data_IF_793559043081
#
_entry.id   IF_793559043081
#
_cell.length_a   1.000
_cell.length_b   1.000
_cell.length_c   1.000
_cell.angle_alpha   90.00
_cell.angle_beta   90.00
_cell.angle_gamma   90.00
#
_symmetry.space_group_name_H-M   'P 1'
#
loop_
_entity.id
_entity.type
_entity.pdbx_description
1 polymer ?
#
# COMPACT_ATOMS: atom_id res chain seq x y z
N UNK A 1 43.47 7.32 -23.95
CA UNK A 1 42.98 8.10 -22.69
C UNK A 1 41.40 7.94 -23.21
N UNK A 2 40.47 7.18 -22.29
CA UNK A 2 39.07 6.90 -22.77
C UNK A 2 38.46 7.92 -21.95
N UNK A 3 37.83 8.78 -23.22
CA UNK A 3 36.58 9.72 -22.95
C UNK A 3 35.20 8.67 -21.60
N UNK A 4 35.19 8.97 -20.77
CA UNK A 4 34.24 8.58 -19.97
C UNK A 4 33.14 9.60 -20.39
N UNK A 5 32.42 9.25 -21.20
CA UNK A 5 31.39 9.87 -21.65
C UNK A 5 30.21 10.30 -20.25
N UNK A 6 29.64 11.38 -20.23
CA UNK A 6 29.14 11.62 -19.00
C UNK A 6 27.70 11.34 -18.89
N UNK A 7 27.46 11.16 -18.52
CA UNK A 7 25.52 10.76 -18.08
C UNK A 7 24.56 12.22 -18.38
N UNK A 8 23.90 12.16 -19.63
CA UNK A 8 23.24 13.25 -20.00
C UNK A 8 22.02 12.89 -19.42
N UNK A 9 20.88 13.83 -19.10
CA UNK A 9 19.39 13.52 -18.46
C UNK A 9 18.86 14.70 -19.23
N UNK A 10 18.00 14.46 -20.22
CA UNK A 10 17.44 15.23 -21.32
C UNK A 10 15.95 14.39 -21.75
N UNK A 11 15.19 15.41 -22.49
CA UNK A 11 13.70 14.70 -22.96
C UNK A 11 14.07 13.79 -23.95
N UNK A 12 12.92 12.48 -23.78
CA UNK A 12 12.98 11.39 -24.80
C UNK A 12 12.79 11.79 -26.05
N UNK A 13 13.21 11.34 -26.81
CA UNK A 13 12.95 11.22 -28.47
C UNK A 13 12.12 10.38 -29.26
N UNK A 14 10.85 10.67 -29.88
CA UNK A 14 10.18 9.60 -30.43
C UNK A 14 10.81 8.19 -30.76
N UNK A 15 11.71 8.14 -31.01
CA UNK A 15 12.19 7.16 -31.76
C UNK A 15 12.74 6.59 -30.13
N UNK A 16 12.98 6.90 -29.39
CA UNK A 16 13.70 6.03 -28.03
C UNK A 16 12.73 5.54 -27.20
N UNK A 17 11.22 5.71 -27.82
CA UNK A 17 10.16 5.36 -26.74
C UNK A 17 9.51 3.41 -26.57
N UNK A 18 10.40 3.40 -27.53
CA UNK A 18 10.22 1.38 -27.66
C UNK A 18 11.24 0.84 -26.94
N UNK A 19 13.11 1.26 -26.45
CA UNK A 19 13.61 1.36 -25.99
C UNK A 19 13.47 1.53 -24.51
N UNK A 20 12.45 2.46 -24.09
CA UNK A 20 12.66 2.84 -22.60
C UNK A 20 11.73 1.70 -22.48
N UNK A 21 10.66 1.31 -23.58
CA UNK A 21 9.31 0.18 -23.01
C UNK A 21 10.06 -0.86 -22.65
N UNK A 22 11.02 -1.33 -23.65
CA UNK A 22 11.94 -2.18 -22.99
C UNK A 22 12.67 -2.25 -21.94
N UNK A 23 13.50 -1.12 -21.36
CA UNK A 23 13.69 -1.03 -20.20
C UNK A 23 12.64 -1.00 -19.00
N UNK A 24 11.72 -0.59 -19.22
CA UNK A 24 10.50 -1.07 -18.28
C UNK A 24 10.25 -2.22 -18.21
N UNK A 25 10.24 -2.67 -18.96
CA UNK A 25 9.91 -4.30 -19.04
C UNK A 25 10.54 -5.46 -18.27
N UNK A 26 12.11 -4.59 -18.56
CA UNK A 26 13.31 -5.68 -17.48
C UNK A 26 13.17 -4.82 -16.30
N UNK A 27 12.64 -4.09 -15.66
CA UNK A 27 12.43 -2.97 -14.74
C UNK A 27 11.71 -3.75 -13.30
N UNK A 28 10.72 -3.81 -14.02
CA UNK A 28 9.42 -4.74 -13.29
C UNK A 28 8.35 -5.78 -13.59
N UNK A 29 8.30 -6.34 -12.55
CA UNK A 29 7.57 -7.75 -12.53
C UNK A 29 6.28 -7.22 -13.60
N UNK A 30 5.97 -8.97 -14.46
CA UNK A 30 4.97 -8.78 -15.06
C UNK A 30 3.77 -7.64 -15.27
N UNK A 31 2.94 -8.19 -13.78
CA UNK A 31 1.72 -7.71 -13.28
C UNK A 31 1.44 -5.80 -13.46
N UNK A 32 3.15 -5.18 -12.81
CA UNK A 32 3.00 -3.93 -12.72
C UNK A 32 3.05 -3.30 -14.10
N UNK A 33 3.52 -3.84 -15.09
CA UNK A 33 4.14 -3.57 -16.55
C UNK A 33 2.87 -3.01 -16.87
N UNK A 34 1.52 -3.36 -16.99
CA UNK A 34 0.40 -3.49 -17.12
C UNK A 34 0.15 -2.52 -16.61
N UNK A 35 0.43 -1.95 -15.34
CA UNK A 35 -0.17 0.05 -15.35
C UNK A 35 0.86 0.70 -15.25
N UNK A 36 1.36 0.63 -15.95
CA UNK A 36 2.75 1.69 -16.63
C UNK A 36 1.96 2.42 -17.66
N UNK A 37 1.74 3.92 -17.47
CA UNK A 37 1.24 4.73 -18.08
C UNK A 37 2.30 6.17 -19.06
N UNK A 38 2.52 6.15 -20.23
CA UNK A 38 2.58 7.43 -20.66
C UNK A 38 2.14 8.90 -20.60
N UNK A 39 3.20 9.78 -20.40
CA UNK A 39 3.15 11.29 -20.32
C UNK A 39 3.34 12.12 -21.07
N UNK A 40 3.27 13.09 -21.66
CA UNK A 40 3.80 14.05 -22.56
C UNK A 40 5.44 14.35 -22.30
N UNK A 41 5.91 14.32 -20.62
CA UNK A 41 6.96 14.86 -20.01
C UNK A 41 7.68 13.35 -19.33
N UNK A 42 8.64 12.92 -20.55
CA UNK A 42 9.71 11.79 -20.45
C UNK A 42 10.56 12.22 -20.30
N UNK A 43 12.27 12.29 -18.77
CA UNK A 43 12.97 12.60 -19.24
C UNK A 43 13.91 10.98 -19.06
N UNK A 44 14.83 11.14 -19.82
CA UNK A 44 15.43 9.89 -20.12
C UNK A 44 17.03 10.32 -19.70
N UNK A 45 17.89 9.04 -18.98
CA UNK A 45 19.04 9.18 -18.38
C UNK A 45 19.84 8.41 -19.46
N UNK A 46 20.86 8.90 -20.64
CA UNK A 46 21.89 8.53 -21.41
C UNK A 46 23.08 8.39 -21.50
N UNK A 47 24.41 7.72 -21.78
CA UNK A 47 25.53 7.29 -21.70
C UNK A 47 26.34 6.61 -22.52
N UNK A 48 26.72 7.56 -23.86
CA UNK A 48 26.91 6.95 -24.99
C UNK A 48 26.31 6.10 -25.83
N UNK A 49 25.24 6.86 -25.93
CA UNK A 49 24.41 6.52 -26.46
C UNK A 49 23.42 5.38 -26.43
N UNK A 50 23.77 4.61 -24.87
CA UNK A 50 22.71 3.96 -24.43
C UNK A 50 21.78 4.28 -23.24
N UNK A 51 20.24 3.72 -23.39
CA UNK A 51 19.36 4.33 -22.29
C UNK A 51 19.08 3.46 -21.06
N UNK A 52 19.71 4.22 -19.93
CA UNK A 52 20.51 3.70 -18.98
C UNK A 52 19.08 3.69 -17.41
N UNK A 53 17.86 5.27 -17.85
CA UNK A 53 16.78 5.06 -16.84
C UNK A 53 15.87 5.97 -17.60
N UNK A 54 14.89 6.04 -16.71
CA UNK A 54 13.82 7.05 -16.96
C UNK A 54 13.11 7.58 -16.01
N UNK A 55 12.62 8.73 -16.37
CA UNK A 55 11.53 8.96 -15.36
C UNK A 55 10.33 9.73 -15.87
N UNK A 56 8.65 9.26 -16.06
CA UNK A 56 7.80 9.90 -16.60
C UNK A 56 7.06 11.07 -15.40
N UNK A 57 7.04 12.02 -15.68
CA UNK A 57 6.21 13.32 -15.32
C UNK A 57 4.66 13.58 -15.47
N UNK A 58 4.20 14.35 -14.33
CA UNK A 58 3.06 14.67 -14.94
C UNK A 58 2.53 15.82 -14.55
N UNK A 59 1.52 16.63 -14.94
CA UNK A 59 1.19 18.13 -14.29
C UNK A 59 -0.34 17.97 -14.36
N UNK A 60 -0.88 18.11 -13.55
CA UNK A 60 -2.02 18.63 -12.98
C UNK A 60 -2.82 20.03 -12.44
N UNK A 61 -3.76 20.13 -12.65
CA UNK A 61 -4.15 21.79 -12.26
C UNK A 61 -5.29 21.10 -10.71
N UNK A 62 -5.11 21.35 -9.27
CA UNK A 62 -6.13 21.74 -8.56
C UNK A 62 -6.94 23.21 -8.15
N UNK A 63 -8.34 22.78 -7.82
CA UNK A 63 -8.87 24.18 -7.29
C UNK A 63 -7.68 25.41 -7.13
N UNK A 64 -8.37 26.62 -7.15
CA UNK A 64 -7.62 27.85 -7.10
C UNK A 64 -6.47 27.65 -7.82
N UNK A 65 -6.69 27.66 -9.13
CA UNK A 65 -5.09 27.71 -9.98
C UNK A 65 -3.93 26.91 -9.53
N UNK A 66 -3.98 25.93 -8.53
CA UNK A 66 -2.64 25.08 -7.99
C UNK A 66 -2.19 24.38 -9.11
N UNK A 67 -0.73 24.53 -9.42
CA UNK A 67 0.03 23.88 -10.34
C UNK A 67 0.49 22.42 -9.42
N UNK A 68 0.41 21.36 -9.85
CA UNK A 68 1.20 19.76 -9.09
C UNK A 68 1.57 19.44 -10.05
N UNK A 69 3.07 18.83 -9.87
CA UNK A 69 4.03 17.77 -10.27
C UNK A 69 3.61 17.05 -10.17
N UNK A 70 3.99 15.60 -10.25
CA UNK A 70 3.89 14.57 -10.08
C UNK A 70 4.70 13.12 -10.64
N UNK A 71 5.31 12.82 -9.86
CA UNK A 71 6.44 11.41 -10.27
C UNK A 71 5.30 10.11 -11.01
N UNK A 72 4.75 9.80 -11.73
CA UNK A 72 3.92 8.47 -11.96
C UNK A 72 5.43 7.89 -12.07
N UNK A 73 6.63 7.32 -12.49
CA UNK A 73 7.20 6.63 -12.84
C UNK A 73 9.04 6.94 -12.73
N UNK A 74 9.45 6.22 -12.07
CA UNK A 74 11.31 6.38 -12.06
C UNK A 74 11.83 5.17 -12.12
N UNK A 75 12.46 4.41 -12.90
CA UNK A 75 13.33 3.00 -13.26
C UNK A 75 14.33 3.55 -13.89
N UNK A 76 15.61 2.76 -13.29
CA UNK A 76 16.87 2.63 -14.09
C UNK A 76 16.72 0.74 -14.67
N UNK A 77 17.81 0.90 -15.50
CA UNK A 77 18.03 -0.61 -16.03
C UNK A 77 19.10 -1.10 -14.59
N UNK A 78 18.73 -2.61 -15.00
CA UNK A 78 19.41 -2.99 -14.18
C UNK A 78 20.84 -2.80 -13.86
N UNK A 79 21.74 -3.44 -15.06
CA UNK A 79 23.04 -2.86 -15.22
C UNK A 79 23.30 -1.95 -14.37
N UNK A 80 22.36 -0.76 -14.71
CA UNK A 80 22.54 0.68 -14.17
C UNK A 80 22.33 1.33 -12.68
N UNK A 81 22.03 0.01 -12.13
CA UNK A 81 21.55 0.29 -10.51
C UNK A 81 22.83 0.66 -9.61
N UNK A 82 22.58 1.49 -8.76
CA UNK A 82 23.60 2.03 -8.00
C UNK A 82 24.75 3.25 -7.96
N UNK A 83 24.37 3.71 -9.58
CA UNK A 83 25.36 4.28 -9.70
C UNK A 83 24.56 5.60 -9.64
N UNK A 84 23.95 6.22 -8.84
CA UNK A 84 23.04 7.24 -8.47
C UNK A 84 21.96 7.87 -9.28
N UNK A 85 21.58 7.07 -10.27
CA UNK A 85 21.09 7.39 -12.06
C UNK A 85 19.34 8.23 -11.26
N UNK A 86 18.91 7.08 -10.15
CA UNK A 86 17.20 7.25 -10.08
C UNK A 86 17.31 9.04 -9.64
N UNK A 87 18.19 8.76 -8.44
CA UNK A 87 18.63 10.17 -8.19
C UNK A 87 18.63 11.43 -8.43
N UNK A 88 19.88 11.03 -9.91
CA UNK A 88 19.90 12.57 -10.67
C UNK A 88 18.61 13.02 -11.80
N UNK A 89 18.02 11.62 -12.01
CA UNK A 89 16.48 11.62 -12.98
C UNK A 89 15.52 12.45 -12.24
N UNK A 90 15.31 12.06 -10.83
CA UNK A 90 14.75 13.07 -9.73
C UNK A 90 14.77 14.10 -9.52
N UNK A 91 16.32 14.50 -9.32
CA UNK A 91 16.44 16.12 -9.36
C UNK A 91 15.96 16.86 -10.69
N UNK A 92 16.06 16.33 -12.04
CA UNK A 92 15.81 16.80 -13.28
C UNK A 92 14.47 16.75 -13.01
N UNK A 93 13.55 16.14 -12.48
CA UNK A 93 12.08 15.68 -12.68
C UNK A 93 11.35 17.15 -11.73
N UNK A 94 12.82 17.58 -10.69
CA UNK A 94 12.39 18.72 -9.53
C UNK A 94 12.50 19.80 -10.73
N UNK A 95 13.49 20.27 -11.35
CA UNK A 95 14.17 21.23 -12.41
C UNK A 95 12.83 21.49 -13.34
N UNK A 96 12.20 20.30 -13.44
CA UNK A 96 11.29 20.46 -14.63
C UNK A 96 10.10 21.09 -13.90
N UNK A 97 9.56 20.42 -12.71
CA UNK A 97 8.91 21.03 -12.05
C UNK A 97 8.50 22.28 -11.59
N UNK A 98 9.75 23.08 -11.28
CA UNK A 98 9.56 24.14 -10.79
C UNK A 98 9.75 25.05 -12.05
N UNK A 99 10.59 24.80 -13.46
CA UNK A 99 10.21 26.13 -14.36
C UNK A 99 9.00 25.30 -14.92
N UNK A 100 8.08 24.28 -14.69
CA UNK A 100 6.65 24.75 -15.32
C UNK A 100 5.71 25.28 -14.36
N UNK A 101 6.51 26.23 -12.81
CA UNK A 101 5.91 26.91 -11.54
C UNK A 101 4.91 26.20 -11.03
N UNK A 102 4.99 24.34 -10.78
CA UNK A 102 4.25 23.88 -9.77
C UNK A 102 4.73 24.45 -8.58
N UNK A 103 3.23 24.65 -7.83
CA UNK A 103 3.08 25.11 -6.07
C UNK A 103 3.68 23.81 -5.60
N UNK A 104 3.31 22.51 -5.95
CA UNK A 104 3.78 20.94 -4.93
C UNK A 104 4.23 20.08 -5.97
N UNK A 105 4.64 18.96 -5.58
CA UNK A 105 5.04 17.78 -6.62
C UNK A 105 4.77 16.72 -5.31
N UNK A 106 4.21 15.86 -6.25
CA UNK A 106 3.37 14.50 -5.35
C UNK A 106 4.57 13.30 -5.53
N UNK A 107 4.41 12.49 -5.01
CA UNK A 107 4.67 10.67 -5.87
C UNK A 107 4.08 9.98 -4.92
N UNK A 108 3.41 8.38 -5.38
CA UNK A 108 2.89 7.37 -4.39
C UNK A 108 4.03 6.44 -4.61
N UNK A 109 4.07 6.27 -2.95
CA UNK A 109 5.24 5.45 -2.95
C UNK A 109 4.68 4.27 -2.09
N UNK A 110 4.84 2.80 -2.18
CA UNK A 110 5.15 1.87 -1.36
C UNK A 110 5.92 1.76 0.10
N UNK A 111 4.71 1.03 1.39
CA UNK A 111 5.56 1.43 2.36
C UNK A 111 7.08 0.52 2.38
N UNK A 112 6.71 -0.23 1.98
CA UNK A 112 8.88 -1.20 2.59
C UNK A 112 9.33 -0.49 1.34
N UNK A 113 8.69 0.14 0.09
CA UNK A 113 10.24 0.66 -0.51
C UNK A 113 10.80 1.75 -0.48
N UNK A 114 12.21 0.83 0.76
CA UNK A 114 13.05 1.24 1.04
C UNK A 114 13.91 2.97 0.67
N UNK A 115 13.84 2.20 -0.67
CA UNK A 115 14.91 2.98 -2.11
C UNK A 115 13.96 4.55 -2.24
N UNK A 116 12.91 4.41 -2.45
CA UNK A 116 12.39 5.48 -3.06
C UNK A 116 11.84 6.24 -1.75
N UNK A 117 11.55 5.64 -0.65
CA UNK A 117 10.76 6.21 0.67
C UNK A 117 12.24 7.35 0.92
N UNK A 118 13.71 6.53 0.81
CA UNK A 118 14.71 6.90 1.46
C UNK A 118 14.97 8.19 0.69
N UNK A 119 15.10 7.89 -0.41
CA UNK A 119 14.78 8.88 -2.04
C UNK A 119 14.23 10.37 -1.74
N UNK A 120 12.95 10.27 -1.48
CA UNK A 120 11.69 11.29 -1.52
C UNK A 120 12.24 12.03 -0.32
N UNK A 121 12.40 11.20 1.39
CA UNK A 121 12.70 12.02 2.63
C UNK A 121 13.59 13.23 2.85
N UNK A 122 15.02 12.50 2.27
CA UNK A 122 16.04 13.47 1.98
C UNK A 122 15.76 14.61 1.42
N UNK A 123 14.96 14.42 0.46
CA UNK A 123 14.47 15.79 -0.56
C UNK A 123 13.14 16.71 -0.35
N UNK A 124 12.82 16.80 1.28
CA UNK A 124 11.93 17.55 1.81
C UNK A 124 10.58 17.07 1.39
N UNK A 125 10.41 16.00 1.08
CA UNK A 125 8.99 15.17 1.28
C UNK A 125 8.50 14.62 2.53
N UNK A 126 7.08 14.51 2.20
CA UNK A 126 6.40 13.92 3.18
C UNK A 126 5.38 12.89 3.77
N UNK A 127 5.18 11.90 4.07
CA UNK A 127 3.67 11.65 3.66
C UNK A 127 3.04 12.73 4.23
N UNK A 128 1.85 12.16 3.45
CA UNK A 128 0.66 12.94 3.86
C UNK A 128 -0.61 11.81 4.28
N UNK A 129 -1.39 12.05 6.08
CA UNK A 129 -1.87 11.07 5.97
C UNK A 129 -2.93 11.23 5.71
N UNK A 130 -4.40 10.53 5.64
CA UNK A 130 -5.89 10.59 5.04
C UNK A 130 -6.12 11.97 5.71
N UNK A 131 -5.95 12.36 7.13
CA UNK A 131 -6.39 13.71 7.48
C UNK A 131 -6.19 14.53 7.38
N UNK A 132 -4.46 14.46 6.59
CA UNK A 132 -3.67 15.86 6.60
C UNK A 132 -3.91 15.95 4.86
N UNK A 133 -4.39 15.01 3.98
CA UNK A 133 -4.92 14.86 2.68
C UNK A 133 -6.34 15.66 2.45
N UNK A 134 -7.26 15.37 3.20
CA UNK A 134 -8.66 16.39 3.02
C UNK A 134 -8.37 17.94 4.15
N UNK A 135 -7.14 17.65 4.83
CA UNK A 135 -7.08 19.23 5.14
C UNK A 135 -6.30 20.25 4.22
N UNK A 136 -5.13 19.53 3.18
CA UNK A 136 -4.76 20.24 2.33
C UNK A 136 -5.36 20.42 1.10
N UNK A 137 -6.16 19.53 0.47
CA UNK A 137 -7.19 19.65 -0.71
C UNK A 137 -8.58 19.55 -0.55
N UNK A 138 -9.22 19.45 0.89
CA UNK A 138 -10.30 19.00 0.85
C UNK A 138 -11.50 17.91 0.11
N UNK A 139 -12.28 18.30 -0.50
CA UNK A 139 -13.24 17.38 -1.69
C UNK A 139 -12.10 16.69 -2.91
N UNK A 140 -10.82 18.07 -2.97
CA UNK A 140 -9.77 17.53 -4.07
C UNK A 140 -9.34 16.54 -4.23
N UNK A 141 -9.36 16.37 -3.02
CA UNK A 141 -8.65 14.98 -2.69
C UNK A 141 -8.48 13.53 -3.33
N UNK A 142 -10.21 13.56 -3.87
CA UNK A 142 -10.23 12.53 -4.96
C UNK A 142 -10.10 12.83 -6.31
N UNK A 143 -10.12 14.08 -6.48
CA UNK A 143 -9.02 14.39 -7.91
C UNK A 143 -7.84 13.95 -7.79
N UNK A 144 -6.77 14.54 -6.70
CA UNK A 144 -5.73 14.08 -6.27
C UNK A 144 -5.93 12.22 -6.58
N UNK A 145 -6.18 11.62 -6.24
CA UNK A 145 -6.67 10.14 -5.59
C UNK A 145 -6.78 9.73 -7.13
N UNK A 146 -7.97 10.27 -7.92
CA UNK A 146 -8.04 10.09 -9.72
C UNK A 146 -6.35 10.63 -10.34
N UNK A 147 -5.88 11.47 -10.47
CA UNK A 147 -4.91 11.97 -11.25
C UNK A 147 -3.47 11.23 -10.62
N UNK A 148 -3.68 10.32 -9.48
CA UNK A 148 -2.47 9.91 -9.49
C UNK A 148 -2.74 8.19 -9.36
N UNK A 149 -3.72 7.48 -9.85
CA UNK A 149 -3.99 6.67 -9.27
C UNK A 149 -4.34 5.91 -8.13
N UNK A 150 -4.17 6.56 -7.01
CA UNK A 150 -4.18 6.24 -5.27
C UNK A 150 -5.14 5.25 -4.70
N UNK A 151 -6.49 5.91 -5.67
CA UNK A 151 -7.61 4.62 -5.21
C UNK A 151 -7.45 3.23 -5.11
N UNK A 152 -6.42 2.39 -5.74
CA UNK A 152 -6.16 1.45 -6.29
C UNK A 152 -4.95 0.64 -5.46
N UNK A 153 -4.28 1.69 -4.98
CA UNK A 153 -2.59 0.97 -4.33
C UNK A 153 -2.75 0.66 -2.85
N UNK A 154 -3.41 -0.35 -2.61
CA UNK A 154 -3.08 -0.94 -0.70
C UNK A 154 -1.72 -0.60 -0.20
N UNK A 155 -1.31 0.34 0.78
CA UNK A 155 -0.08 0.57 1.34
C UNK A 155 1.19 1.35 0.41
N UNK A 156 0.54 1.67 -0.45
CA UNK A 156 0.93 3.22 -1.09
C UNK A 156 0.87 4.38 -0.42
N UNK A 157 1.36 5.53 -0.16
CA UNK A 157 1.22 6.27 0.63
C UNK A 157 1.82 7.43 -0.24
N UNK A 158 0.98 8.82 -0.13
CA UNK A 158 0.71 9.76 -1.01
C UNK A 158 1.76 10.65 -0.09
N UNK A 159 3.56 10.74 -1.03
CA UNK A 159 4.26 12.01 -0.27
C UNK A 159 3.76 13.54 -1.14
N UNK A 160 4.18 14.11 -0.18
CA UNK A 160 4.48 15.76 -0.70
C UNK A 160 5.44 17.04 -0.63
N UNK A 161 5.72 17.48 -1.75
CA UNK A 161 6.89 18.24 -1.22
C UNK A 161 6.02 19.54 -1.62
N UNK A 162 6.23 21.02 -0.49
CA UNK A 162 6.47 20.90 0.64
C UNK A 162 6.07 19.72 1.74
N UNK A 163 6.33 18.92 2.43
CA UNK A 163 6.26 18.10 3.35
C UNK A 163 5.00 18.56 4.36
N UNK A 164 4.28 18.17 5.08
CA UNK A 164 3.14 18.21 5.97
C UNK A 164 3.48 18.85 7.20
N UNK A 165 2.56 20.16 7.62
CA UNK A 165 3.53 20.95 8.55
C UNK A 165 2.67 20.37 10.17
N UNK A 166 1.67 19.14 10.33
CA UNK A 166 1.63 18.79 11.21
C UNK A 166 1.89 17.43 11.38
N UNK A 167 2.22 16.17 12.20
CA UNK A 167 2.67 15.23 12.24
C UNK A 167 1.44 14.81 11.96
N UNK A 168 1.43 13.53 11.62
CA UNK A 168 0.09 12.31 11.71
C UNK A 168 -0.27 11.36 12.92
N UNK A 169 -1.18 11.14 13.10
CA UNK A 169 -2.16 10.37 14.36
C UNK A 169 -2.68 9.50 13.83
N UNK A 170 -1.21 8.55 14.55
CA UNK A 170 -1.88 6.75 14.29
C UNK A 170 -3.16 6.44 14.99
N UNK A 171 -3.52 7.20 16.13
CA UNK A 171 -4.52 5.99 16.51
C UNK A 171 -5.82 6.79 15.44
N UNK A 172 -6.02 7.61 15.29
CA UNK A 172 -6.97 8.46 14.29
C UNK A 172 -7.54 7.33 13.30
N UNK A 173 -5.87 7.32 12.56
CA UNK A 173 -5.29 6.32 11.58
C UNK A 173 -6.23 5.13 11.43
N UNK A 174 -5.98 4.86 12.86
CA UNK A 174 -6.54 3.58 13.26
C UNK A 174 -7.57 3.21 13.35
N UNK A 175 -8.50 4.11 14.45
CA UNK A 175 -9.64 4.23 14.46
C UNK A 175 -10.62 4.44 12.76
N UNK A 176 -10.25 5.18 12.18
CA UNK A 176 -10.49 5.48 10.91
C UNK A 176 -10.78 4.44 10.07
N UNK A 177 -9.76 3.64 10.49
CA UNK A 177 -9.53 2.31 8.75
C UNK A 177 -10.74 1.68 9.92
N UNK A 178 -10.90 1.05 10.77
CA UNK A 178 -11.81 0.32 11.99
C UNK A 178 -13.49 0.99 11.15
N UNK A 179 -14.04 2.47 11.42
CA UNK A 179 -14.87 2.99 11.06
C UNK A 179 -14.68 2.34 9.37
N UNK A 180 -14.10 2.98 8.04
CA UNK A 180 -14.11 2.65 6.93
C UNK A 180 -14.64 1.27 6.67
N UNK A 181 -13.83 0.31 7.19
CA UNK A 181 -14.01 -1.03 7.04
C UNK A 181 -15.69 -1.71 7.46
N UNK A 182 -16.18 -1.33 8.49
CA UNK A 182 -17.05 -1.20 9.07
C UNK A 182 -18.18 -0.79 8.26
N UNK A 183 -18.08 0.50 7.63
CA UNK A 183 -19.44 1.19 7.06
C UNK A 183 -18.88 0.48 5.70
N UNK A 184 -18.32 -0.14 4.86
CA UNK A 184 -18.35 -0.82 3.59
C UNK A 184 -18.40 -2.31 4.16
N UNK A 185 -17.95 -3.12 5.18
CA UNK A 185 -18.90 -4.53 5.67
C UNK A 185 -20.33 -4.37 5.90
N UNK A 186 -21.41 -3.12 6.54
CA UNK A 186 -22.79 -2.12 6.31
C UNK A 186 -23.19 -2.33 4.94
N UNK A 187 -22.18 -2.21 4.05
CA UNK A 187 -22.43 -1.95 2.43
C UNK A 187 -22.48 -3.36 1.84
N UNK A 188 -21.73 -3.98 2.38
CA UNK A 188 -21.75 -5.45 1.21
C UNK A 188 -23.13 -6.32 1.74
N UNK A 189 -23.59 -6.25 3.03
CA UNK A 189 -24.46 -6.76 3.71
C UNK A 189 -25.68 -6.30 2.97
N UNK A 190 -25.73 -4.94 2.90
CA UNK A 190 -26.81 -4.56 2.14
C UNK A 190 -27.11 -4.57 1.02
N UNK A 191 -26.19 -4.89 0.12
CA UNK A 191 -25.89 -5.33 -1.12
C UNK A 191 -26.53 -6.86 -1.38
N UNK A 192 -25.90 -7.75 -0.57
CA UNK A 192 -26.59 -9.09 -0.35
C UNK A 192 -27.97 -9.25 -0.04
N UNK A 193 -28.81 -8.07 0.93
CA UNK A 193 -30.11 -7.90 1.10
C UNK A 193 -30.31 -8.51 2.33
N UNK A 194 -29.25 -8.42 3.26
CA UNK A 194 -29.29 -9.00 4.61
C UNK A 194 -29.85 -8.03 5.33
N UNK A 195 -29.69 -6.77 5.26
CA UNK A 195 -30.36 -5.82 6.21
C UNK A 195 -31.21 -6.30 7.14
N UNK A 196 -32.52 -6.82 6.85
CA UNK A 196 -33.60 -7.45 7.47
C UNK A 196 -33.17 -8.92 8.57
N UNK A 197 -31.80 -9.36 8.29
CA UNK A 197 -31.69 -10.21 9.36
C UNK A 197 -30.85 -10.57 9.84
N UNK A 198 -30.28 -8.65 10.37
CA UNK A 198 -29.63 -8.11 11.33
C UNK A 198 -30.02 -8.32 12.40
N UNK A 199 -30.27 -8.91 13.88
CA UNK A 199 -31.02 -8.23 14.79
C UNK A 199 -30.35 -7.38 15.03
N UNK A 200 -30.75 -6.15 16.00
CA UNK A 200 -30.19 -4.82 16.49
C UNK A 200 -29.59 -5.19 17.24
N UNK A 201 -29.25 -5.73 17.95
CA UNK A 201 -28.05 -6.58 18.92
C UNK A 201 -26.51 -6.75 18.01
N UNK A 202 -26.74 -7.10 16.57
CA UNK A 202 -25.87 -7.26 15.65
C UNK A 202 -25.49 -6.38 14.94
N UNK A 203 -25.41 -5.29 15.16
CA UNK A 203 -25.16 -3.93 14.41
C UNK A 203 -23.87 -3.34 14.81
N UNK A 204 -23.44 -3.24 16.22
CA UNK A 204 -22.53 -3.93 16.48
C UNK A 204 -21.18 -4.88 16.30
N UNK A 205 -21.74 -6.21 15.68
CA UNK A 205 -20.76 -7.20 15.54
C UNK A 205 -19.80 -6.85 14.90
N UNK A 206 -20.11 -6.27 13.61
CA UNK A 206 -18.88 -6.14 12.44
C UNK A 206 -17.70 -4.97 12.93
N UNK A 207 -17.96 -3.89 13.73
CA UNK A 207 -16.91 -2.76 14.43
C UNK A 207 -16.30 -3.81 15.36
N UNK A 208 -17.12 -4.75 16.01
CA UNK A 208 -16.31 -5.03 17.39
C UNK A 208 -15.59 -5.99 17.31
N UNK A 209 -15.71 -6.94 16.00
CA UNK A 209 -15.05 -8.54 15.56
C UNK A 209 -13.72 -7.73 14.67
N UNK A 210 -14.17 -6.56 14.35
CA UNK A 210 -13.02 -5.36 12.76
C UNK A 210 -11.96 -5.09 14.09
N UNK A 211 -12.17 -4.75 15.24
CA UNK A 211 -11.89 -4.20 16.35
C UNK A 211 -10.85 -5.26 16.56
N UNK A 212 -11.26 -6.67 16.95
CA UNK A 212 -10.80 -7.58 17.70
C UNK A 212 -9.91 -8.07 16.61
N UNK A 213 -10.25 -8.64 15.55
CA UNK A 213 -9.29 -9.13 14.23
C UNK A 213 -8.00 -8.08 13.68
N UNK A 214 -8.16 -6.96 13.59
CA UNK A 214 -7.01 -6.49 13.35
C UNK A 214 -6.60 -5.40 14.56
N UNK A 215 -7.46 -5.19 15.73
CA UNK A 215 -6.15 -5.30 17.07
C UNK A 215 -5.42 -6.29 17.04
N UNK A 216 -5.88 -7.54 17.50
CA UNK A 216 -4.95 -8.83 17.48
C UNK A 216 -3.67 -8.82 17.01
N UNK A 217 -3.94 -8.49 15.54
CA UNK A 217 -2.87 -8.53 14.59
C UNK A 217 -1.90 -7.35 14.73
N UNK A 218 -2.41 -5.86 15.00
CA UNK A 218 -1.98 -5.04 15.09
C UNK A 218 -1.05 -5.00 16.62
N UNK A 219 -1.32 -5.51 17.48
CA UNK A 219 -0.89 -5.89 18.92
C UNK A 219 0.46 -6.84 18.67
N UNK A 220 0.20 -8.01 18.14
CA UNK A 220 1.22 -8.80 17.83
C UNK A 220 2.28 -8.33 16.79
N UNK A 221 1.97 -7.34 15.69
CA UNK A 221 2.78 -6.86 15.15
C UNK A 221 3.90 -5.70 16.04
N UNK A 222 3.05 -4.87 16.82
CA UNK A 222 3.88 -4.16 17.68
C UNK A 222 4.12 -4.30 18.60
N UNK A 223 3.79 -5.56 19.47
CA UNK A 223 4.89 -6.29 20.29
C UNK A 223 5.83 -7.26 20.12
N UNK A 224 5.85 -7.21 18.77
CA UNK A 224 7.23 -8.59 18.23
C UNK A 224 8.45 -7.37 17.46
N UNK A 225 7.75 -5.90 16.92
CA UNK A 225 8.36 -4.89 16.91
C UNK A 225 9.29 -4.44 17.65
N UNK A 226 8.33 -3.96 18.92
CA UNK A 226 9.05 -3.80 20.25
C UNK A 226 10.18 -4.91 20.72
N UNK A 227 9.46 -5.75 20.99
CA UNK A 227 10.74 -6.70 21.45
C UNK A 227 12.60 -6.90 20.43
N UNK A 228 12.66 -6.47 19.53
CA UNK A 228 13.60 -6.46 18.02
C UNK A 228 14.20 -5.39 18.28
N UNK A 229 13.62 -4.27 18.66
CA UNK A 229 14.26 -2.84 19.28
C UNK A 229 13.71 -2.10 17.26
N UNK A 230 12.90 -2.81 17.14
CA UNK A 230 12.23 -1.67 15.94
C UNK A 230 11.22 -0.82 16.42
N UNK A 231 11.21 0.80 16.81
CA UNK A 231 10.71 1.52 16.20
C UNK A 231 9.31 2.00 15.47
N UNK A 232 8.24 1.74 15.18
CA UNK A 232 7.17 1.41 14.36
C UNK A 232 5.71 2.29 14.74
N UNK A 233 5.40 2.42 13.54
CA UNK A 233 3.92 3.77 13.88
C UNK A 233 2.99 3.11 13.36
N UNK A 234 1.39 3.00 13.43
CA UNK A 234 0.81 2.54 12.62
C UNK A 234 0.66 3.22 11.33
N UNK A 235 -0.01 3.09 10.17
CA UNK A 235 -0.18 3.35 8.69
C UNK A 235 -1.60 3.04 8.30
N UNK A 236 -2.68 3.76 8.01
CA UNK A 236 -3.47 3.14 7.64
C UNK A 236 -3.25 3.13 5.74
N UNK A 237 -4.33 2.06 5.17
CA UNK A 237 -4.36 1.89 3.72
C UNK A 237 -5.18 2.84 2.90
N UNK A 238 -5.30 4.12 3.35
CA UNK A 238 -6.81 4.82 2.69
C UNK A 238 -6.84 4.23 1.57
N UNK A 239 -5.80 4.13 0.50
CA UNK A 239 -5.45 4.16 -1.08
C UNK A 239 -6.37 2.81 -1.36
N UNK A 240 -6.76 2.01 -0.93
CA UNK A 240 -7.44 0.49 -0.75
C UNK A 240 -8.98 0.90 -0.10
N UNK A 241 -9.64 1.64 0.33
CA UNK A 241 -10.67 1.87 0.65
C UNK A 241 -11.61 1.79 -0.78
N UNK A 242 -11.44 2.65 -1.53
CA UNK A 242 -12.32 2.58 -2.80
C UNK A 242 -12.55 1.77 -3.82
N UNK A 243 -11.55 0.70 -4.00
CA UNK A 243 -11.84 -0.72 -4.58
C UNK A 243 -12.48 -1.36 -3.56
N UNK A 244 -12.52 -1.61 -2.02
CA UNK A 244 -13.04 -2.71 -1.54
C UNK A 244 -14.22 -1.53 -1.40
N UNK A 245 -15.06 -0.80 -1.57
CA UNK A 245 -16.14 0.11 -1.51
C UNK A 245 -17.03 -0.73 -3.15
N UNK A 246 -16.38 -0.45 -3.99
CA UNK A 246 -16.37 -1.12 -5.42
C UNK A 246 -17.14 -2.30 -5.17
N UNK A 247 -16.08 -3.54 -4.37
CA UNK A 247 -16.19 -4.78 -4.55
C UNK A 247 -17.75 -5.27 -3.37
N UNK A 248 -17.58 -4.04 -2.90
CA UNK A 248 -18.65 -4.29 -1.90
C UNK A 248 -19.94 -4.46 -2.39
N UNK A 249 -19.95 -3.11 -2.90
CA UNK A 249 -21.62 -2.50 -3.87
C UNK A 249 -21.73 -3.73 -5.09
N UNK A 250 -20.63 -4.63 -5.90
CA UNK A 250 -20.65 -5.21 -6.95
C UNK A 250 -21.48 -6.34 -6.58
N UNK A 251 -20.73 -7.06 -5.42
CA UNK A 251 -20.35 -8.46 -4.93
C UNK A 251 -21.06 -8.90 -3.77
N UNK A 252 -21.09 -7.63 -3.11
CA UNK A 252 -21.61 -7.96 -1.77
C UNK A 252 -20.52 -9.04 -0.94
N UNK A 253 -18.98 -8.35 -1.11
CA UNK A 253 -17.95 -8.72 -0.92
C UNK A 253 -17.09 -8.26 0.39
N UNK A 254 -15.93 -8.52 0.81
CA UNK A 254 -15.23 -7.37 1.67
C UNK A 254 -13.85 -7.80 0.80
N UNK A 255 -13.25 -6.34 0.95
CA UNK A 255 -11.94 -6.61 0.43
C UNK A 255 -11.33 -5.94 1.44
N UNK A 256 -11.11 -6.78 2.85
CA UNK A 256 -10.34 -5.77 4.15
C UNK A 256 -8.86 -5.23 4.05
N UNK A 257 -8.75 -3.91 4.87
CA UNK A 257 -7.86 -2.77 4.11
C UNK A 257 -7.53 -2.82 6.15
N UNK A 258 -6.57 -3.26 6.79
CA UNK A 258 -6.11 -3.49 7.83
C UNK A 258 -5.18 -2.40 8.34
N UNK A 259 -4.42 -1.72 7.01
CA UNK A 259 -3.58 -0.76 7.38
C UNK A 259 -2.46 -2.16 7.93
N UNK A 260 -1.37 -1.25 8.37
CA UNK A 260 -0.28 -1.97 8.76
C UNK A 260 0.87 -0.86 9.90
N UNK A 261 1.98 -1.32 10.22
CA UNK A 261 2.73 -0.80 11.22
C UNK A 261 4.41 -0.93 10.01
N UNK A 262 4.93 0.13 10.06
CA UNK A 262 5.88 0.91 9.79
C UNK A 262 6.83 1.15 10.72
N UNK A 263 7.98 0.92 10.16
CA UNK A 263 8.82 1.90 10.60
C UNK A 263 9.00 3.58 10.80
N UNK A 264 9.19 4.09 11.99
CA UNK A 264 9.46 5.37 12.07
C UNK A 264 10.49 6.36 11.04
N UNK A 265 11.52 5.69 11.03
CA UNK A 265 12.98 6.20 9.94
C UNK A 265 13.16 5.87 8.92
N UNK A 266 12.97 6.61 8.15
CA UNK A 266 13.37 6.93 6.71
C UNK A 266 14.40 6.24 6.34
N UNK A 267 15.27 5.98 6.52
CA UNK A 267 16.79 5.45 6.93
C UNK A 267 17.00 3.89 7.37
N UNK A 268 16.55 3.51 6.62
CA UNK A 268 16.55 1.96 6.31
C UNK A 268 16.61 0.87 5.23
N UNK A 269 16.95 -0.16 4.97
CA UNK A 269 17.12 -0.97 3.80
C UNK A 269 16.27 -2.38 4.24
N UNK A 270 14.97 -2.45 3.61
CA UNK A 270 14.38 -3.70 3.08
C UNK A 270 14.59 -5.17 3.21
N UNK A 271 15.66 -5.27 3.04
CA UNK A 271 16.73 -6.39 2.66
C UNK A 271 17.22 -6.90 3.84
N UNK A 272 18.01 -5.92 5.18
CA UNK A 272 18.62 -5.55 5.64
C UNK A 272 17.54 -6.15 7.18
N UNK A 273 16.78 -5.39 7.15
CA UNK A 273 15.48 -5.20 8.19
C UNK A 273 14.32 -6.54 7.88
N UNK A 274 14.66 -7.50 7.24
CA UNK A 274 13.88 -8.59 6.54
C UNK A 274 13.74 -9.84 7.42
N UNK A 275 14.69 -10.38 8.17
CA UNK A 275 14.49 -11.23 9.48
C UNK A 275 13.78 -10.35 10.47
N UNK A 276 13.69 -9.26 10.57
CA UNK A 276 12.88 -8.34 11.71
C UNK A 276 11.41 -8.27 11.58
N UNK A 277 11.26 -8.22 10.27
CA UNK A 277 10.17 -7.58 9.31
C UNK A 277 9.07 -8.56 9.11
N UNK A 278 9.69 -10.03 8.66
CA UNK A 278 8.99 -11.31 8.73
C UNK A 278 8.99 -11.91 10.37
N UNK A 279 9.59 -11.61 10.98
CA UNK A 279 8.59 -12.26 12.35
C UNK A 279 7.84 -11.26 12.70
N UNK A 280 7.86 -9.79 12.77
CA UNK A 280 6.87 -8.98 12.83
C UNK A 280 5.37 -9.28 11.73
N UNK A 281 5.52 -9.72 10.62
CA UNK A 281 4.13 -10.27 9.72
C UNK A 281 3.83 -11.34 10.45
N UNK A 282 4.37 -12.34 10.68
CA UNK A 282 4.04 -13.58 11.22
C UNK A 282 3.09 -13.19 13.04
N UNK A 283 3.82 -12.16 13.57
CA UNK A 283 3.26 -12.11 15.00
C UNK A 283 1.47 -11.17 14.82
N UNK A 284 1.89 -10.82 13.66
CA UNK A 284 0.67 -10.80 12.89
C UNK A 284 -0.19 -11.28 12.97
N UNK A 285 0.01 -11.84 11.72
CA UNK A 285 -0.53 -13.17 11.14
C UNK A 285 -1.69 -14.49 11.51
N UNK A 286 -0.30 -14.67 12.57
CA UNK A 286 -0.74 -15.44 13.48
C UNK A 286 -2.30 -16.08 14.44
N UNK A 287 -2.23 -14.89 15.11
CA UNK A 287 -3.08 -14.98 15.89
C UNK A 287 -4.49 -14.88 14.94
N UNK A 288 -4.57 -13.98 13.75
CA UNK A 288 -5.90 -13.94 13.21
C UNK A 288 -6.45 -15.22 12.61
N UNK A 289 -5.20 -16.26 12.12
CA UNK A 289 -5.28 -17.29 11.64
C UNK A 289 -5.96 -18.10 12.91
N UNK A 290 -5.31 -17.70 13.76
CA UNK A 290 -6.24 -18.80 14.97
C UNK A 290 -7.07 -18.90 15.39
N UNK A 291 -7.68 -17.36 15.94
CA UNK A 291 -8.74 -17.21 16.15
C UNK A 291 -9.95 -17.51 14.63
N UNK A 292 -9.51 -17.34 13.35
CA UNK A 292 -10.41 -17.69 12.51
C UNK A 292 -10.95 -19.16 12.26
N UNK A 293 -9.52 -19.57 12.84
CA UNK A 293 -9.57 -21.20 12.78
C UNK A 293 -10.45 -21.83 14.29
N UNK A 294 -10.51 -21.34 15.19
CA UNK A 294 -11.02 -21.35 16.58
C UNK A 294 -12.40 -21.38 16.30
N UNK A 295 -13.01 -20.16 15.43
CA UNK A 295 -14.26 -19.64 15.46
C UNK A 295 -14.99 -20.79 14.44
N UNK A 296 -14.06 -20.94 13.04
CA UNK A 296 -14.37 -21.99 12.59
C UNK A 296 -15.49 -23.60 13.09
N UNK A 297 -14.14 -24.35 14.21
CA UNK A 297 -14.17 -25.54 15.11
C UNK A 297 -15.19 -25.12 16.04
N UNK A 298 -15.20 -23.70 16.49
CA UNK A 298 -16.44 -23.04 17.60
C UNK A 298 -18.19 -23.76 16.60
N UNK A 299 -18.36 -23.38 15.77
CA UNK A 299 -19.17 -23.35 15.05
C UNK A 299 -20.08 -25.09 14.69
N UNK A 300 -18.74 -26.33 14.57
CA UNK A 300 -19.04 -27.48 14.05
C UNK A 300 -19.78 -27.87 15.92
N UNK A 301 -20.16 -27.27 16.99
CA UNK A 301 -20.28 -27.39 18.02
C UNK A 301 -22.17 -27.38 18.60
N UNK A 302 -22.57 -28.13 18.48
CA UNK A 302 -23.54 -28.74 19.00
C UNK A 302 -24.44 -27.61 19.90
N UNK A 303 -25.21 -26.66 19.79
CA UNK A 303 -26.07 -26.05 20.97
C UNK A 303 -25.25 -24.89 21.16
N UNK A 304 -24.60 -24.00 20.75
CA UNK A 304 -23.89 -22.69 21.19
C UNK A 304 -25.54 -21.65 20.98
N UNK A 305 -25.22 -21.05 21.55
CA UNK A 305 -26.05 -19.61 22.20
C UNK A 305 -26.41 -18.56 20.72
N UNK A 306 -27.72 -18.07 20.14
CA UNK A 306 -27.38 -17.61 19.05
C UNK A 306 -27.08 -16.39 18.86
N UNK A 307 -26.62 -15.61 20.05
CA UNK A 307 -25.73 -14.38 19.81
C UNK A 307 -24.29 -14.39 20.11
N UNK A 308 -23.39 -15.93 20.18
CA UNK A 308 -22.45 -16.52 20.16
C UNK A 308 -22.21 -17.02 18.40
N UNK A 309 -23.10 -18.07 17.99
CA UNK A 309 -23.13 -18.22 16.60
C UNK A 309 -23.11 -16.95 15.46
N UNK A 310 -23.78 -15.78 15.63
CA UNK A 310 -23.85 -14.90 15.37
C UNK A 310 -22.22 -14.23 15.10
N UNK A 311 -21.86 -13.87 16.06
CA UNK A 311 -20.25 -13.23 16.28
C UNK A 311 -19.47 -14.33 15.59
N UNK A 312 -19.59 -15.67 15.99
CA UNK A 312 -18.35 -16.11 14.88
C UNK A 312 -18.54 -16.52 13.47
N UNK A 313 -19.95 -16.17 12.96
CA UNK A 313 -20.28 -16.08 11.53
C UNK A 313 -19.75 -14.56 10.94
N UNK A 314 -19.59 -13.79 11.95
CA UNK A 314 -19.44 -12.20 11.46
C UNK A 314 -17.63 -12.49 11.74
N UNK A 315 -16.85 -13.33 12.45
CA UNK A 315 -15.75 -13.42 12.61
C UNK A 315 -15.35 -14.17 11.31
N UNK A 316 -16.36 -14.79 10.78
CA UNK A 316 -15.75 -16.08 9.56
C UNK A 316 -16.15 -15.41 8.33
N UNK A 317 -16.66 -14.21 8.25
CA UNK A 317 -17.26 -13.16 7.20
C UNK A 317 -15.87 -12.55 7.00
N UNK A 318 -15.47 -11.81 7.78
CA UNK A 318 -14.58 -10.71 7.82
C UNK A 318 -13.25 -11.46 7.58
N UNK A 319 -13.53 -12.62 8.53
CA UNK A 319 -11.71 -13.09 8.66
C UNK A 319 -10.93 -14.17 7.94
N UNK A 320 -11.82 -14.78 7.16
CA UNK A 320 -11.39 -15.69 5.47
C UNK A 320 -10.54 -14.48 4.72
N UNK A 321 -11.89 -13.62 4.53
CA UNK A 321 -10.98 -12.95 3.51
C UNK A 321 -9.52 -12.27 3.88
N UNK A 322 -10.14 -11.68 5.19
CA UNK A 322 -8.85 -10.75 5.92
C UNK A 322 -7.32 -11.69 5.65
N UNK A 323 -7.53 -12.83 6.24
CA UNK A 323 -6.55 -14.32 5.86
C UNK A 323 -6.26 -14.28 4.60
N UNK A 324 -6.75 -14.61 3.93
CA UNK A 324 -6.55 -15.07 2.57
C UNK A 324 -5.80 -13.71 1.45
N UNK A 325 -6.13 -12.64 1.69
CA UNK A 325 -5.32 -11.28 1.54
C UNK A 325 -3.81 -10.97 2.08
N UNK A 326 -4.12 -11.50 3.88
CA UNK A 326 -2.82 -11.18 4.13
C UNK A 326 -1.77 -12.26 4.71
N UNK A 327 -2.27 -13.34 3.83
CA UNK A 327 -1.13 -14.69 4.41
C UNK A 327 -0.74 -15.29 2.63
N UNK A 328 -1.85 -15.32 2.01
CA UNK A 328 -2.04 -15.91 0.61
C UNK A 328 -1.51 -15.38 -0.38
N UNK A 329 -1.90 -13.81 -0.66
CA UNK A 329 -1.47 -13.02 -2.29
C UNK A 329 -0.20 -12.36 -1.71
N UNK A 330 0.92 -12.92 -1.75
CA UNK A 330 2.11 -12.21 -1.33
C UNK A 330 2.55 -11.27 -2.48
N UNK A 331 1.88 -11.15 -3.35
CA UNK A 331 2.40 -10.31 -4.79
C UNK A 331 1.61 -9.17 -5.27
N UNK A 332 1.89 -8.14 -6.08
CA UNK A 332 1.13 -7.13 -6.45
C UNK A 332 -0.34 -7.54 -7.17
N UNK A 333 -1.27 -6.94 -6.64
CA UNK A 333 -1.25 -5.68 -6.10
C UNK A 333 -1.60 -5.85 -4.49
N UNK A 334 -1.07 -6.64 -3.74
CA UNK A 334 -1.48 -7.57 -2.39
C UNK A 334 0.24 -6.70 -1.84
N UNK A 335 1.11 -6.49 -2.17
CA UNK A 335 2.27 -7.26 -1.69
C UNK A 335 2.64 -5.99 -0.46
N UNK A 336 1.86 -4.73 0.04
CA UNK A 336 1.63 -4.36 0.99
C UNK A 336 1.09 -5.52 2.35
N UNK A 337 0.33 -6.67 2.31
CA UNK A 337 0.21 -7.71 2.97
C UNK A 337 1.21 -8.34 3.94
N UNK A 338 0.98 -9.00 5.11
CA UNK A 338 2.04 -9.23 5.76
C UNK A 338 2.37 -10.97 4.80
N UNK A 339 2.01 -11.87 4.01
CA UNK A 339 2.29 -12.66 2.99
C UNK A 339 3.18 -12.16 2.49
N UNK A 340 3.71 -11.14 1.79
CA UNK A 340 4.66 -10.44 1.16
C UNK A 340 6.26 -10.54 2.01
N UNK A 341 6.23 -9.95 3.22
CA UNK A 341 7.05 -10.23 3.95
C UNK A 341 7.68 -11.66 4.33
N UNK A 342 5.99 -12.65 4.91
CA UNK A 342 6.80 -14.24 4.75
C UNK A 342 7.43 -14.72 3.52
N UNK A 343 6.81 -14.51 2.22
CA UNK A 343 7.45 -14.97 1.82
C UNK A 343 8.86 -14.66 1.39
N UNK A 344 9.16 -13.33 1.61
CA UNK A 344 10.54 -13.40 1.47
C UNK A 344 11.29 -12.92 2.13
N UNK A 345 11.18 -13.68 3.71
CA UNK A 345 11.73 -14.05 4.77
C UNK A 345 11.89 -15.49 4.61
N UNK A 346 11.28 -16.01 4.84
CA UNK A 346 10.62 -17.80 4.69
C UNK A 346 9.57 -18.26 4.14
N UNK A 347 10.17 -18.97 2.99
CA UNK A 347 8.92 -19.37 1.67
C UNK A 347 8.44 -20.26 2.54
N UNK A 348 9.12 -21.19 3.84
CA UNK A 348 8.52 -22.51 3.92
C UNK A 348 7.28 -21.99 5.03
N UNK A 349 7.58 -21.03 6.04
CA UNK A 349 7.16 -20.41 7.03
C UNK A 349 5.56 -19.65 6.04
N UNK A 350 5.96 -19.46 5.20
CA UNK A 350 5.18 -18.74 4.32
C UNK A 350 4.09 -19.88 4.05
N UNK A 351 4.63 -20.75 3.41
CA UNK A 351 4.07 -21.65 2.94
C UNK A 351 3.07 -22.78 3.42
N UNK A 352 3.44 -22.84 5.05
CA UNK A 352 2.67 -23.53 6.25
C UNK A 352 1.80 -22.60 6.37
N UNK A 353 1.94 -21.49 6.73
CA UNK A 353 0.64 -20.37 6.91
C UNK A 353 -0.28 -20.42 5.67
N UNK A 354 0.44 -20.41 4.20
CA UNK A 354 -0.39 -20.53 2.92
C UNK A 354 -1.97 -21.82 3.48
N UNK A 355 -1.06 -22.56 3.39
CA UNK A 355 -1.41 -24.10 3.46
C UNK A 355 -2.42 -23.89 4.59
N UNK A 356 -2.22 -23.53 5.74
CA UNK A 356 -3.09 -23.94 6.83
C UNK A 356 -4.34 -22.58 6.81
N UNK A 357 -4.17 -21.42 6.14
CA UNK A 357 -5.05 -20.71 5.61
C UNK A 357 -6.57 -21.17 4.98
N UNK A 358 -5.74 -21.45 3.65
CA UNK A 358 -6.45 -22.77 2.88
C UNK A 358 -7.30 -23.67 3.31
N UNK A 359 -6.78 -24.52 4.04
CA UNK A 359 -7.36 -25.39 5.05
C UNK A 359 -8.75 -24.77 5.43
N UNK A 360 -8.65 -23.46 6.44
CA UNK A 360 -9.57 -23.11 7.44
C UNK A 360 -10.81 -22.14 5.96
N UNK A 361 -10.30 -21.62 5.13
CA UNK A 361 -11.40 -21.57 4.02
C UNK A 361 -12.19 -22.35 3.54
N UNK A 362 -11.71 -23.22 3.13
CA UNK A 362 -12.30 -24.86 3.03
C UNK A 362 -13.32 -25.44 3.93
N UNK A 363 -12.99 -25.08 5.37
CA UNK A 363 -13.41 -25.68 6.09
C UNK A 363 -14.73 -25.12 6.82
#
# INVERSE_FOLDING_TARGET
MGQSSEVVIRPIRDDERSQVQAMMHRSFPLVERYFFGWTPHVLIAAQAGQLLGAIVLKLFALPRQRKVGSISWVFTAPEARGLGLGQRLVEAGFDFFEREGCDEILVSVEGFNTSSSKLFATRGFGILSPEAQFRRYGLATLVVWTQLVHHLEAGYFLWARPAPAKADNPSLQWWGAIAANSAIGFLALWRMGMTGAIEPAMEFAIPLVLVMLFGVRYLGMKLAAQRQGLAVRFRAWEAGFPLSAVIALAFGALYPIPGSVYPITHQWRYRKWLPKLGRVALAGTLPVLLLVSVASALLQLSNLPLWLMAGLEVTLWLGKPLIVFDIVLPFFPFASFNGRRLWDWNKVVWGLMATATIGVVFV
#
